data_IF_437455106816
#
_entry.id   IF_437455106816
#
_cell.length_a   1.000
_cell.length_b   1.000
_cell.length_c   1.000
_cell.angle_alpha   90.00
_cell.angle_beta   90.00
_cell.angle_gamma   90.00
#
_symmetry.space_group_name_H-M   'P 1'
#
loop_
_entity.id
_entity.type
_entity.pdbx_description
1 polymer ?
#
# COMPACT_ATOMS: atom_id res chain seq x y z
N UNK A 1 3.51 -0.09 25.65
CA UNK A 1 3.27 1.12 25.08
C UNK A 1 2.75 1.08 23.64
N UNK A 2 1.31 1.54 23.72
CA UNK A 2 0.28 1.07 21.97
C UNK A 2 0.89 1.83 21.36
N UNK A 3 0.89 2.08 19.86
CA UNK A 3 1.63 2.58 18.81
C UNK A 3 0.75 3.59 19.36
N UNK A 4 1.16 5.29 18.67
CA UNK A 4 0.65 6.29 19.12
C UNK A 4 0.43 7.22 17.76
N UNK A 5 0.67 6.92 16.80
CA UNK A 5 0.81 7.48 15.30
C UNK A 5 0.12 6.99 14.28
N UNK A 6 -1.33 6.95 14.96
CA UNK A 6 -2.51 6.54 13.97
C UNK A 6 -3.22 7.41 13.64
N UNK A 7 -3.81 7.97 12.42
CA UNK A 7 -3.74 9.17 12.08
C UNK A 7 -5.23 8.89 10.86
N UNK A 8 -6.35 9.57 10.84
CA UNK A 8 -7.15 9.55 10.00
C UNK A 8 -6.72 9.89 8.76
N UNK A 9 -6.59 9.33 7.37
CA UNK A 9 -6.05 9.79 6.17
C UNK A 9 -7.09 9.74 4.85
N UNK A 10 -7.29 10.84 4.49
CA UNK A 10 -7.94 10.74 3.32
C UNK A 10 -6.95 10.75 2.04
N UNK A 11 -6.75 9.46 1.23
CA UNK A 11 -5.95 9.39 -0.06
C UNK A 11 -6.75 10.13 -1.25
N UNK A 12 -5.54 11.00 -1.69
CA UNK A 12 -5.98 11.50 -2.59
C UNK A 12 -5.73 11.21 -4.25
N UNK A 13 -4.42 10.60 -4.25
CA UNK A 13 -3.91 9.88 -5.34
C UNK A 13 -3.11 8.68 -5.37
N UNK A 14 -3.17 7.40 -5.98
CA UNK A 14 -2.35 6.51 -5.64
C UNK A 14 -1.39 6.51 -7.19
N UNK A 15 -0.24 5.92 -7.19
CA UNK A 15 0.81 6.40 -7.59
C UNK A 15 1.25 4.83 -8.01
N UNK A 16 1.11 3.48 -7.26
CA UNK A 16 0.74 2.49 -7.30
C UNK A 16 0.15 1.77 -6.20
N UNK A 17 -0.27 0.23 -6.35
CA UNK A 17 -0.76 0.29 -5.07
C UNK A 17 -0.37 0.02 -4.10
N UNK A 18 1.10 0.03 -4.08
CA UNK A 18 1.53 -0.04 -2.76
C UNK A 18 2.29 1.60 -2.02
N UNK A 19 1.96 2.61 -3.06
CA UNK A 19 2.01 3.79 -2.66
C UNK A 19 1.35 4.71 -2.93
N UNK A 20 0.52 5.58 -2.11
CA UNK A 20 -0.62 6.83 -1.99
C UNK A 20 -0.06 8.05 -1.30
N UNK A 21 -0.71 9.10 -1.82
CA UNK A 21 -0.34 10.30 -1.64
C UNK A 21 -1.84 10.83 -0.63
N UNK A 22 -1.73 11.79 -0.08
CA UNK A 22 -3.14 12.05 1.16
C UNK A 22 -3.02 12.72 1.89
N UNK A 23 -3.62 13.52 2.86
CA UNK A 23 -3.42 14.02 4.11
C UNK A 23 -3.89 13.21 4.79
N UNK A 24 -2.97 13.27 6.30
CA UNK A 24 -3.25 12.61 8.03
C UNK A 24 -3.71 13.75 8.11
N UNK A 25 -5.01 13.82 9.26
CA UNK A 25 -5.44 14.23 9.93
C UNK A 25 -4.88 14.30 11.47
N UNK A 26 -4.30 15.50 11.82
CA UNK A 26 -3.38 15.62 12.96
C UNK A 26 -4.10 16.05 14.36
N UNK A 27 -4.87 16.77 14.21
CA UNK A 27 -5.81 17.26 15.26
C UNK A 27 -5.16 19.20 15.20
N UNK A 28 -6.33 19.45 16.27
CA UNK A 28 -5.99 21.01 15.89
C UNK A 28 -5.69 21.67 14.74
N UNK A 29 -6.71 21.25 13.99
CA UNK A 29 -7.28 21.63 12.36
C UNK A 29 -5.78 21.48 11.61
N UNK A 30 -4.73 20.53 12.47
CA UNK A 30 -3.82 20.27 11.25
C UNK A 30 -4.13 19.25 10.27
N UNK A 31 -3.52 19.87 9.22
CA UNK A 31 -3.48 18.64 7.75
C UNK A 31 -2.01 18.78 7.55
N UNK A 32 -1.81 17.16 7.49
CA UNK A 32 -0.41 17.03 6.49
C UNK A 32 -0.72 16.18 5.55
N UNK A 33 0.14 16.44 4.34
CA UNK A 33 0.09 16.09 2.85
C UNK A 33 1.33 15.12 3.30
N UNK A 34 1.09 14.06 2.91
CA UNK A 34 2.21 12.97 2.83
C UNK A 34 2.17 11.83 1.91
N UNK A 35 3.13 11.39 1.56
CA UNK A 35 3.21 10.15 0.68
C UNK A 35 3.37 8.98 1.72
N UNK A 36 2.84 7.88 1.45
CA UNK A 36 2.58 6.59 2.14
C UNK A 36 3.16 5.33 1.56
N UNK A 37 4.19 4.73 1.79
CA UNK A 37 4.61 3.63 1.11
C UNK A 37 3.72 2.31 1.76
N UNK A 38 3.15 1.78 1.67
CA UNK A 38 2.44 0.17 2.46
C UNK A 38 3.59 -0.39 2.86
N UNK A 39 3.86 -0.77 4.07
CA UNK A 39 4.77 -1.46 4.90
C UNK A 39 4.59 -2.85 4.93
N UNK A 40 5.64 -3.69 5.05
CA UNK A 40 5.94 -4.86 4.25
C UNK A 40 4.78 -5.84 3.58
N UNK A 41 5.16 -5.08 2.35
CA UNK A 41 4.32 -5.51 1.02
C UNK A 41 4.89 -4.81 -0.38
N UNK A 42 5.09 -5.45 -1.15
CA UNK A 42 5.52 -4.97 -2.41
C UNK A 42 4.69 -5.61 -3.64
N UNK A 43 4.13 -4.50 -4.24
CA UNK A 43 3.18 -4.89 -5.29
C UNK A 43 4.09 -4.74 -6.74
N UNK A 44 3.49 -5.03 -7.84
CA UNK A 44 4.06 -5.20 -9.15
C UNK A 44 4.51 -3.84 -9.66
N UNK A 45 5.84 -3.62 -9.89
CA UNK A 45 5.86 -1.97 -10.59
C UNK A 45 5.25 -2.28 -12.01
N UNK A 46 4.78 -0.66 -12.17
CA UNK A 46 3.98 -0.29 -13.10
C UNK A 46 5.08 0.48 -14.60
N UNK A 47 6.37 0.28 -14.06
CA UNK A 47 6.95 0.97 -15.15
C UNK A 47 8.10 0.24 -15.17
N UNK A 48 8.23 -0.09 -16.53
CA UNK A 48 9.27 -0.95 -17.33
C UNK A 48 9.00 -2.84 -17.05
N UNK A 49 9.54 -3.33 -17.27
CA UNK A 49 9.04 -5.09 -16.95
C UNK A 49 8.50 -5.36 -18.27
N UNK A 50 7.70 -6.80 -18.16
CA UNK A 50 6.51 -6.97 -19.24
C UNK A 50 5.30 -6.26 -19.33
N UNK A 51 4.54 -6.67 -20.81
CA UNK A 51 3.48 -7.12 -20.29
C UNK A 51 2.35 -7.40 -19.19
N UNK A 52 3.15 -8.47 -18.80
CA UNK A 52 2.20 -9.07 -17.99
C UNK A 52 2.16 -8.66 -16.35
N UNK A 53 3.89 -8.29 -16.52
CA UNK A 53 3.88 -7.28 -15.04
C UNK A 53 3.24 -5.95 -15.16
N UNK A 54 3.11 -5.86 -15.94
CA UNK A 54 2.29 -4.28 -15.63
C UNK A 54 0.67 -4.45 -15.46
N UNK A 55 0.23 -5.40 -16.31
CA UNK A 55 -0.88 -5.96 -16.61
C UNK A 55 -1.69 -6.26 -14.49
N UNK A 56 -0.77 -6.71 -13.99
CA UNK A 56 -0.70 -7.12 -12.68
C UNK A 56 -0.25 -6.28 -11.71
N UNK A 57 0.23 -5.15 -11.96
CA UNK A 57 0.71 -3.46 -11.55
C UNK A 57 -0.80 -2.77 -11.46
N UNK A 58 -1.57 -3.26 -12.37
CA UNK A 58 -2.43 -2.36 -13.20
C UNK A 58 -3.71 -2.93 -11.98
N UNK A 59 -3.82 -4.14 -11.83
CA UNK A 59 -4.86 -4.83 -10.90
C UNK A 59 -4.24 -4.53 -9.38
N UNK A 60 -3.23 -4.26 -8.92
CA UNK A 60 -3.10 -4.19 -7.93
C UNK A 60 -3.27 -2.36 -7.55
N UNK A 61 -2.86 -1.39 -8.46
CA UNK A 61 -3.60 -0.02 -8.58
C UNK A 61 -5.10 -0.07 -8.32
N UNK A 62 -5.53 -0.62 -9.07
CA UNK A 62 -6.77 -0.32 -9.32
C UNK A 62 -7.71 -1.32 -7.53
N UNK A 63 -7.16 -2.12 -7.29
CA UNK A 63 -7.63 -2.68 -5.95
C UNK A 63 -7.36 -1.99 -4.87
N UNK A 64 -6.06 -0.81 -5.00
CA UNK A 64 -6.20 0.02 -3.62
C UNK A 64 -6.99 0.96 -3.81
N UNK A 65 -6.92 1.57 -5.17
CA UNK A 65 -8.31 2.90 -5.32
C UNK A 65 -9.35 2.73 -4.86
N UNK A 66 -10.26 0.90 -5.24
CA UNK A 66 -11.42 0.92 -4.71
C UNK A 66 -11.48 0.48 -3.20
N UNK A 67 -10.12 0.23 -2.55
CA UNK A 67 -10.66 0.06 -1.40
C UNK A 67 -10.95 1.19 -0.32
N UNK A 68 -10.39 2.68 -1.09
CA UNK A 68 -10.39 3.90 -0.93
C UNK A 68 -12.35 4.61 -0.91
N UNK A 69 -12.50 3.94 -2.06
CA UNK A 69 -13.98 4.32 -1.69
C UNK A 69 -14.98 3.96 -1.37
N UNK A 70 -14.80 2.85 -0.64
CA UNK A 70 -15.62 1.95 -0.05
C UNK A 70 -15.36 1.74 1.28
N UNK A 71 -16.45 1.91 2.22
CA UNK A 71 -15.81 1.30 3.85
C UNK A 71 -15.22 2.72 5.05
N UNK A 72 -14.57 3.63 4.18
CA UNK A 72 -14.38 5.09 5.26
C UNK A 72 -14.45 5.06 6.53
N UNK A 73 -14.47 5.60 7.24
CA UNK A 73 -12.77 6.75 7.49
C UNK A 73 -11.87 5.60 7.40
N UNK A 74 -10.81 6.05 6.86
CA UNK A 74 -9.52 4.80 6.58
C UNK A 74 -8.75 5.80 7.59
N UNK A 75 -7.62 5.11 8.20
CA UNK A 75 -6.93 5.05 9.13
C UNK A 75 -5.14 4.38 8.43
N UNK A 76 -4.13 5.51 9.01
CA UNK A 76 -2.63 5.49 8.59
C UNK A 76 -2.08 5.09 10.11
N UNK A 77 -1.54 4.44 10.34
CA UNK A 77 -0.62 3.60 11.21
C UNK A 77 0.64 3.58 10.91
N UNK A 78 1.39 5.44 11.23
CA UNK A 78 2.84 5.76 10.46
C UNK A 78 3.64 4.74 11.30
N UNK A 79 4.35 3.98 10.71
CA UNK A 79 5.70 3.26 11.57
C UNK A 79 6.63 3.54 11.72
N UNK A 80 7.61 4.15 10.62
CA UNK A 80 8.49 4.92 10.55
C UNK A 80 9.05 6.12 9.27
N UNK A 81 9.36 6.79 8.73
CA UNK A 81 9.86 7.30 7.91
C UNK A 81 10.73 6.84 7.34
N UNK A 82 10.79 6.91 5.59
CA UNK A 82 11.58 5.78 4.72
C UNK A 82 12.32 7.19 4.87
N UNK A 83 13.80 6.87 3.68
CA UNK A 83 14.95 8.11 3.84
C UNK A 83 14.35 8.86 2.57
N UNK A 84 13.46 8.82 1.79
CA UNK A 84 13.18 9.67 1.00
C UNK A 84 11.71 10.30 1.32
N UNK A 85 11.53 10.35 2.65
CA UNK A 85 10.49 11.41 3.46
C UNK A 85 9.20 10.72 3.47
N UNK A 86 8.89 9.29 2.78
CA UNK A 86 7.68 8.55 3.03
C UNK A 86 7.13 7.90 4.28
N UNK A 87 6.11 8.16 4.54
CA UNK A 87 5.87 7.16 5.84
C UNK A 87 5.24 5.46 5.45
N UNK A 88 6.34 5.50 5.94
CA UNK A 88 6.31 3.33 6.05
C UNK A 88 4.79 3.45 6.82
N UNK A 89 3.75 2.77 6.38
CA UNK A 89 2.55 2.38 7.49
C UNK A 89 1.57 1.74 6.76
N UNK A 90 0.58 1.13 7.63
CA UNK A 90 0.33 0.48 7.44
C UNK A 90 -1.67 0.85 7.63
N UNK A 91 -2.58 0.78 6.52
CA UNK A 91 -3.89 1.48 6.64
C UNK A 91 -4.87 0.39 6.56
N UNK A 92 -6.04 1.14 7.36
CA UNK A 92 -7.07 0.65 7.63
C UNK A 92 -8.48 1.22 7.38
N UNK A 93 -9.20 0.44 7.03
CA UNK A 93 -11.11 0.96 6.76
C UNK A 93 -11.49 1.09 8.20
N UNK A 94 -12.64 1.54 8.13
CA UNK A 94 -13.74 1.82 8.86
C UNK A 94 -14.08 -0.22 9.51
N UNK A 95 -13.79 -0.82 8.83
CA UNK A 95 -14.52 -2.38 9.83
C UNK A 95 -12.77 -3.05 10.35
N UNK A 96 -11.46 -2.29 10.31
CA UNK A 96 -10.12 -2.41 10.42
C UNK A 96 -9.71 -3.71 9.63
N UNK A 97 -10.04 -3.71 8.34
CA UNK A 97 -9.13 -4.47 7.70
C UNK A 97 -8.02 -3.59 7.21
N UNK A 98 -7.25 -4.50 6.78
CA UNK A 98 -5.69 -3.70 6.59
C UNK A 98 -5.66 -3.87 5.08
N UNK A 99 -5.14 -3.32 4.54
CA UNK A 99 -5.21 -2.49 3.02
C UNK A 99 -3.81 -3.81 2.43
N UNK A 100 -2.66 -3.59 3.53
CA UNK A 100 -1.53 -4.46 3.56
C UNK A 100 -1.53 -5.42 3.23
N UNK A 101 -2.40 -6.11 4.22
CA UNK A 101 -2.66 -7.83 4.15
C UNK A 101 -3.91 -8.11 2.97
N UNK A 102 -4.10 -7.41 2.89
CA UNK A 102 -5.91 -7.88 1.77
C UNK A 102 -5.09 -7.99 0.34
N UNK A 103 -3.78 -6.89 -0.47
CA UNK A 103 -3.30 -7.00 -1.34
C UNK A 103 -2.60 -8.75 -1.15
N UNK A 104 -1.89 -8.66 -0.44
CA UNK A 104 -0.79 -9.95 -0.32
C UNK A 104 -2.25 -11.53 -0.39
N UNK A 105 -2.81 -11.09 0.24
CA UNK A 105 -4.03 -12.12 0.53
C UNK A 105 -4.46 -12.44 -0.57
N UNK A 106 -4.50 -11.44 -1.95
CA UNK A 106 -5.24 -11.31 -3.07
C UNK A 106 -4.00 -11.77 -4.14
N UNK A 107 -2.85 -11.95 -4.12
CA UNK A 107 -1.85 -12.66 -5.03
C UNK A 107 -1.92 -11.09 -5.45
N UNK A 108 -1.91 -9.74 -5.01
CA UNK A 108 -1.39 -8.50 -5.69
C UNK A 108 -0.41 -7.90 -5.11
N UNK A 109 0.06 -8.49 -4.50
CA UNK A 109 1.39 -7.88 -3.57
C UNK A 109 2.60 -9.08 -2.93
N UNK A 110 3.37 -8.87 -2.56
CA UNK A 110 4.47 -10.02 -1.84
C UNK A 110 4.70 -9.59 -0.35
N UNK A 111 4.87 -10.28 0.25
CA UNK A 111 5.32 -9.76 1.21
C UNK A 111 6.88 -9.67 1.19
N UNK A 112 6.54 -8.18 1.90
CA UNK A 112 8.48 -7.64 1.60
C UNK A 112 9.38 -7.58 3.09
N UNK A 113 10.14 -7.89 2.93
CA UNK A 113 11.01 -7.97 4.54
C UNK A 113 12.52 -7.65 3.94
N UNK A 114 12.51 -7.10 3.07
CA UNK A 114 14.23 -6.35 2.47
C UNK A 114 15.15 -8.16 1.61
N UNK A 115 14.10 -8.57 1.24
CA UNK A 115 14.29 -9.81 0.69
C UNK A 115 15.29 -9.83 -0.73
N UNK A 116 16.10 -10.01 -1.63
CA UNK A 116 16.49 -9.59 -3.07
C UNK A 116 15.79 -9.69 -4.01
N UNK A 117 16.20 -9.14 -5.11
CA UNK A 117 15.30 -9.04 -6.16
C UNK A 117 14.65 -9.96 -6.66
N UNK A 118 15.31 -11.10 -6.79
CA UNK A 118 14.99 -12.19 -7.47
C UNK A 118 14.17 -12.91 -6.96
N UNK A 119 14.22 -13.18 -5.38
CA UNK A 119 13.21 -13.94 -4.71
C UNK A 119 11.70 -12.90 -4.86
N UNK A 120 11.80 -11.39 -4.79
CA UNK A 120 10.71 -10.67 -5.31
C UNK A 120 9.95 -11.47 -6.27
N UNK A 121 10.96 -11.11 -7.40
CA UNK A 121 10.55 -11.45 -8.92
C UNK A 121 9.99 -12.51 -8.86
N UNK A 122 10.00 -13.51 -8.22
CA UNK A 122 9.59 -14.72 -8.58
C UNK A 122 8.56 -14.77 -7.51
N UNK A 123 8.41 -14.24 -6.55
CA UNK A 123 7.00 -14.55 -5.83
C UNK A 123 5.82 -14.36 -6.51
N UNK A 124 6.24 -12.66 -7.21
CA UNK A 124 5.22 -12.22 -8.24
C UNK A 124 4.88 -12.89 -8.96
N UNK A 125 6.09 -13.61 -9.64
CA UNK A 125 5.96 -14.45 -11.41
C UNK A 125 4.41 -15.88 -10.20
N UNK A 126 5.00 -16.22 -9.23
CA UNK A 126 3.67 -16.91 -8.51
C UNK A 126 2.55 -16.92 -8.23
N UNK A 127 2.36 -15.27 -7.91
CA UNK A 127 1.09 -14.76 -8.15
C UNK A 127 0.27 -14.34 -9.40
N UNK A 128 1.13 -14.14 -9.98
CA UNK A 128 0.58 -14.11 -11.58
C UNK A 128 -0.35 -15.30 -12.28
N UNK A 129 0.61 -16.57 -11.72
CA UNK A 129 -0.05 -17.97 -12.02
C UNK A 129 -1.24 -18.21 -11.07
N UNK A 130 -1.67 -17.79 -10.07
CA UNK A 130 -2.37 -17.70 -9.23
C UNK A 130 -4.07 -17.20 -9.50
N UNK A 131 -3.48 -15.82 -10.18
CA UNK A 131 -4.72 -15.09 -10.90
C UNK A 131 -5.41 -15.42 -12.18
N UNK A 132 -4.26 -15.94 -13.16
CA UNK A 132 -4.62 -16.12 -14.51
C UNK A 132 -4.26 -17.70 -15.12
#
# INVERSE_FOLDING_TARGET
MKQLFIYKFNMERCIDGDSVIGSAECGFDVNVRISVRLNGCDTPESRGGTKETKAHAKLASEYTKKFFTENGPFFLESQKLDKFGRSLGRVYNCKDECLNDLLIKNYLAVAYHGQNKKEVKEAHEANRKMLM
#
